data_IF_824931636667
#
_entry.id   IF_824931636667
#
_cell.length_a   1.000
_cell.length_b   1.000
_cell.length_c   1.000
_cell.angle_alpha   90.00
_cell.angle_beta   90.00
_cell.angle_gamma   90.00
#
_symmetry.space_group_name_H-M   'P 1'
#
loop_
_entity.id
_entity.type
_entity.pdbx_description
1 polymer ?
#
# COMPACT_ATOMS: atom_id res chain seq x y z
N UNK A 1 13.27 -21.08 47.25
CA UNK A 1 12.69 -19.45 47.78
C UNK A 1 12.46 -19.14 48.84
N UNK A 2 13.30 -18.10 49.62
CA UNK A 2 13.17 -17.49 50.84
C UNK A 2 11.74 -16.60 50.83
N UNK A 3 10.99 -16.65 52.12
CA UNK A 3 10.24 -15.90 52.38
C UNK A 3 10.35 -14.27 51.53
N UNK A 4 11.80 -14.09 52.53
CA UNK A 4 11.90 -12.21 51.86
C UNK A 4 12.30 -12.55 50.94
N UNK A 5 12.55 -13.19 49.90
CA UNK A 5 12.70 -12.88 48.47
C UNK A 5 11.49 -12.50 47.93
N UNK A 6 10.25 -13.52 48.40
CA UNK A 6 9.01 -13.08 47.63
C UNK A 6 8.36 -12.17 48.39
N UNK A 7 9.01 -11.28 49.05
CA UNK A 7 8.25 -10.20 49.75
C UNK A 7 8.82 -9.33 49.19
N UNK A 8 9.86 -8.73 49.34
CA UNK A 8 10.67 -8.02 48.36
C UNK A 8 10.00 -8.19 46.76
N UNK A 9 10.13 -9.12 46.18
CA UNK A 9 9.48 -8.91 44.94
C UNK A 9 7.64 -8.38 44.48
N UNK A 10 6.99 -8.94 45.76
CA UNK A 10 5.81 -8.22 45.91
C UNK A 10 5.78 -7.06 46.01
N UNK A 11 6.60 -6.43 46.71
CA UNK A 11 6.83 -4.72 47.13
C UNK A 11 7.41 -4.12 45.79
N UNK A 12 8.14 -4.77 44.79
CA UNK A 12 8.79 -4.36 43.75
C UNK A 12 7.58 -4.14 42.59
N UNK A 13 6.93 -4.97 43.00
CA UNK A 13 5.78 -5.33 41.78
C UNK A 13 4.97 -4.30 41.69
N UNK A 14 4.38 -3.72 42.97
CA UNK A 14 3.21 -2.95 43.28
C UNK A 14 3.79 -1.78 43.15
N UNK A 15 5.49 -1.32 43.70
CA UNK A 15 5.79 -0.20 43.23
C UNK A 15 5.60 0.09 41.73
N UNK A 16 6.48 -0.72 41.18
CA UNK A 16 6.54 -0.63 39.90
C UNK A 16 5.03 -0.29 39.20
N UNK A 17 4.04 -1.50 39.46
CA UNK A 17 2.87 -1.28 39.08
C UNK A 17 2.20 0.38 39.21
N UNK A 18 2.40 1.21 40.74
CA UNK A 18 1.74 2.53 41.07
C UNK A 18 2.59 3.45 40.35
N UNK A 19 3.78 3.42 40.10
CA UNK A 19 4.68 4.10 38.82
C UNK A 19 3.78 4.11 37.60
N UNK A 20 3.86 2.83 37.19
CA UNK A 20 3.01 3.13 35.73
C UNK A 20 1.18 3.50 35.81
N UNK A 21 0.72 3.21 37.04
CA UNK A 21 -0.37 4.43 37.01
C UNK A 21 -0.49 5.75 36.60
N UNK A 22 0.70 6.26 37.28
CA UNK A 22 1.13 7.61 36.73
C UNK A 22 1.12 8.09 35.73
N UNK A 23 1.54 6.88 34.63
CA UNK A 23 1.89 7.39 33.39
C UNK A 23 0.52 7.43 32.34
N UNK A 24 0.56 8.56 31.60
CA UNK A 24 -0.83 8.43 30.88
C UNK A 24 -0.62 7.34 29.81
N UNK A 25 0.62 7.30 29.30
CA UNK A 25 0.60 6.38 27.94
C UNK A 25 0.02 5.08 28.42
N UNK A 26 0.11 4.50 30.02
CA UNK A 26 0.09 2.94 30.25
C UNK A 26 -1.44 3.25 30.74
N UNK A 27 -1.90 4.27 31.02
CA UNK A 27 -3.68 4.21 31.33
C UNK A 27 -4.32 4.41 29.68
N UNK A 28 -3.78 4.93 28.54
CA UNK A 28 -4.00 4.92 27.62
C UNK A 28 -4.31 2.93 26.91
N UNK A 29 -2.99 2.38 26.83
CA UNK A 29 -2.90 1.04 26.45
C UNK A 29 -3.82 0.20 27.98
N UNK A 30 -4.18 0.37 28.77
CA UNK A 30 -5.08 -0.31 29.17
C UNK A 30 -6.47 -0.45 28.94
N UNK A 31 -6.81 1.70 28.45
CA UNK A 31 -7.80 1.58 27.64
C UNK A 31 -8.04 0.70 26.68
N UNK A 32 -6.94 1.08 25.62
CA UNK A 32 -6.94 0.18 24.45
C UNK A 32 -7.38 -1.18 24.36
N UNK A 33 -6.70 -1.97 25.44
CA UNK A 33 -6.79 -3.41 25.81
C UNK A 33 -8.38 -4.07 26.26
N UNK A 34 -8.75 -2.80 27.55
CA UNK A 34 -10.06 -3.13 27.58
C UNK A 34 -11.28 -3.06 26.72
N UNK A 35 -11.39 -2.01 25.30
CA UNK A 35 -11.43 -1.85 24.54
C UNK A 35 -11.50 -3.27 23.04
N UNK A 36 -10.35 -3.93 23.42
CA UNK A 36 -10.33 -5.23 22.47
C UNK A 36 -11.25 -6.66 23.06
N UNK A 37 -10.62 -5.89 24.14
CA UNK A 37 -11.47 -7.22 25.00
C UNK A 37 -12.77 -7.48 24.77
N UNK A 38 -13.90 -6.07 25.28
CA UNK A 38 -14.45 -5.71 25.24
C UNK A 38 -15.06 -6.60 23.11
N UNK A 39 -14.24 -5.72 22.23
CA UNK A 39 -14.82 -6.10 20.85
C UNK A 39 -14.96 -7.68 20.63
N UNK A 40 -13.82 -8.43 21.00
CA UNK A 40 -13.09 -10.18 20.82
C UNK A 40 -14.70 -10.50 21.70
N UNK A 41 -15.16 -10.37 22.88
CA UNK A 41 -16.03 -10.96 23.59
C UNK A 41 -17.32 -10.83 22.63
N UNK A 42 -17.67 -9.11 21.83
CA UNK A 42 -18.98 -9.27 21.06
C UNK A 42 -19.09 -9.59 19.94
N UNK A 43 -17.35 -10.03 19.45
CA UNK A 43 -17.07 -11.11 18.08
C UNK A 43 -16.50 -12.21 18.50
N UNK A 44 -17.00 -13.01 18.79
CA UNK A 44 -16.14 -14.41 18.89
C UNK A 44 -16.00 -14.65 17.73
N UNK A 45 -14.48 -14.82 17.89
CA UNK A 45 -13.44 -15.25 16.43
C UNK A 45 -14.21 -16.89 16.22
N UNK A 46 -14.50 -16.62 14.81
CA UNK A 46 -14.86 -18.00 14.26
C UNK A 46 -14.30 -19.14 14.95
N UNK A 47 -15.08 -19.92 15.43
CA UNK A 47 -14.48 -21.27 15.93
C UNK A 47 -14.28 -21.80 15.04
N UNK A 48 -12.78 -22.55 14.33
CA UNK A 48 -12.31 -22.74 13.74
C UNK A 48 -12.62 -24.02 13.44
N UNK A 49 -13.69 -23.86 12.56
CA UNK A 49 -14.82 -25.00 12.00
C UNK A 49 -13.78 -26.08 11.25
N UNK A 50 -13.92 -27.49 12.49
CA UNK A 50 -13.23 -28.42 11.98
C UNK A 50 -13.42 -28.98 10.89
N UNK A 51 -14.30 -28.04 9.55
CA UNK A 51 -14.83 -28.81 8.62
C UNK A 51 -13.75 -28.18 7.72
N UNK A 52 -12.55 -29.27 7.68
CA UNK A 52 -11.66 -28.96 6.64
C UNK A 52 -11.99 -29.32 5.42
N UNK A 53 -13.24 -28.72 4.34
CA UNK A 53 -13.87 -28.77 3.36
C UNK A 53 -13.05 -28.04 2.51
N UNK A 54 -11.83 -28.38 1.59
CA UNK A 54 -11.05 -28.39 1.02
C UNK A 54 -11.63 -27.61 0.13
N UNK A 55 -11.93 -26.04 0.27
CA UNK A 55 -12.08 -24.77 -0.51
C UNK A 55 -11.28 -25.06 -1.57
N UNK A 56 -12.40 -25.73 -2.75
CA UNK A 56 -10.84 -25.52 -3.88
C UNK A 56 -11.42 -24.17 -4.47
N UNK A 57 -10.88 -23.64 -4.26
CA UNK A 57 -11.03 -22.05 -5.20
C UNK A 57 -10.35 -22.27 -6.36
N UNK A 58 -11.54 -22.56 -7.44
CA UNK A 58 -10.90 -22.78 -9.20
C UNK A 58 -9.94 -21.68 -9.02
N UNK A 59 -9.29 -22.23 -9.37
CA UNK A 59 -7.67 -22.03 -9.88
C UNK A 59 -7.89 -22.19 -11.06
N UNK A 60 -7.88 -20.90 -12.18
CA UNK A 60 -7.70 -20.76 -13.42
C UNK A 60 -6.67 -21.32 -13.76
N UNK A 61 -7.13 -22.50 -14.66
CA UNK A 61 -6.26 -23.75 -15.35
C UNK A 61 -4.94 -22.71 -15.94
N UNK A 62 -4.23 -22.92 -15.25
CA UNK A 62 -2.46 -22.03 -15.41
C UNK A 62 -1.94 -23.88 -16.07
N UNK A 63 -1.29 -23.45 -17.17
CA UNK A 63 -0.89 -24.92 -18.13
C UNK A 63 0.07 -25.67 -17.32
N UNK A 64 -0.32 -26.70 -16.98
CA UNK A 64 0.60 -27.78 -16.75
C UNK A 64 2.64 -27.42 -16.54
N UNK A 65 2.69 -26.53 -15.69
CA UNK A 65 3.80 -26.72 -15.66
C UNK A 65 4.97 -27.93 -15.56
N UNK A 66 5.60 -28.54 -16.00
CA UNK A 66 6.29 -30.01 -15.70
C UNK A 66 6.82 -29.15 -14.05
N UNK A 67 6.16 -30.77 -13.49
CA UNK A 67 6.83 -30.74 -12.23
C UNK A 67 8.40 -30.34 -11.95
N UNK A 68 8.95 -30.63 -12.74
CA UNK A 68 10.16 -30.83 -12.58
C UNK A 68 11.37 -29.51 -13.10
N UNK A 69 10.20 -28.43 -14.03
CA UNK A 69 11.19 -27.56 -13.89
C UNK A 69 11.91 -26.91 -12.59
N UNK A 70 12.96 -26.00 -12.95
CA UNK A 70 13.83 -25.90 -11.74
C UNK A 70 12.89 -24.51 -11.02
N UNK A 71 12.20 -23.57 -11.28
CA UNK A 71 11.44 -23.12 -10.87
C UNK A 71 10.66 -23.48 -9.99
N UNK A 72 10.23 -24.72 -9.79
CA UNK A 72 8.90 -25.35 -9.39
C UNK A 72 10.04 -26.27 -8.38
N UNK A 73 11.23 -26.42 -7.95
CA UNK A 73 12.65 -26.78 -6.89
C UNK A 73 12.69 -25.70 -6.41
N UNK A 74 12.82 -24.10 -7.20
CA UNK A 74 13.35 -23.37 -5.97
C UNK A 74 11.78 -23.13 -5.16
N UNK A 75 10.99 -23.03 -5.66
CA UNK A 75 9.79 -22.26 -4.68
C UNK A 75 9.60 -23.42 -3.86
N UNK A 76 9.44 -24.82 -4.05
CA UNK A 76 9.44 -25.59 -2.80
C UNK A 76 10.40 -25.78 -1.99
N UNK A 77 11.53 -25.73 -2.07
CA UNK A 77 12.86 -25.51 -1.54
C UNK A 77 12.69 -24.21 -0.82
N UNK A 78 12.67 -23.00 -1.49
CA UNK A 78 12.36 -21.71 -0.52
C UNK A 78 11.00 -21.27 0.43
N UNK A 79 9.87 -22.39 0.25
CA UNK A 79 8.86 -22.56 1.09
C UNK A 79 9.16 -23.06 2.23
N UNK A 80 9.81 -24.47 2.16
CA UNK A 80 10.07 -25.70 3.32
C UNK A 80 11.00 -24.82 3.93
N UNK A 81 12.02 -24.28 3.52
CA UNK A 81 13.11 -23.45 4.25
C UNK A 81 12.64 -22.09 4.86
N UNK A 82 11.52 -21.20 4.86
CA UNK A 82 10.83 -20.21 5.26
C UNK A 82 10.23 -20.59 6.23
N UNK A 83 9.53 -21.93 6.36
CA UNK A 83 8.27 -22.28 7.13
C UNK A 83 9.37 -23.34 8.52
N UNK A 84 10.65 -23.11 7.96
CA UNK A 84 11.85 -24.06 8.72
C UNK A 84 12.41 -22.90 10.02
N UNK A 85 12.29 -21.98 9.26
CA UNK A 85 13.39 -20.95 9.84
C UNK A 85 12.37 -20.23 10.37
N UNK A 86 11.06 -19.91 10.20
CA UNK A 86 9.83 -19.29 10.62
C UNK A 86 10.13 -17.58 10.84
N UNK A 87 10.63 -17.30 9.85
CA UNK A 87 10.62 -15.68 9.51
C UNK A 87 11.60 -15.63 8.07
N UNK A 88 11.08 -14.28 7.57
CA UNK A 88 12.00 -13.95 6.64
C UNK A 88 12.89 -13.92 5.97
N UNK A 89 13.91 -14.30 4.99
CA UNK A 89 14.99 -14.97 4.25
C UNK A 89 15.18 -13.74 3.43
N UNK A 90 16.07 -13.53 2.77
CA UNK A 90 16.53 -12.69 1.65
C UNK A 90 16.89 -13.87 0.82
N UNK A 91 17.17 -12.84 -0.58
CA UNK A 91 17.08 -14.26 -1.65
C UNK A 91 18.57 -14.80 -1.37
N UNK A 92 19.41 -14.13 -1.14
CA UNK A 92 21.32 -14.90 -0.73
C UNK A 92 20.93 -15.83 0.52
N UNK A 93 20.23 -16.04 1.34
CA UNK A 93 19.95 -17.02 2.40
C UNK A 93 19.03 -17.92 1.92
N UNK A 94 18.06 -17.85 0.79
CA UNK A 94 17.10 -18.77 0.27
C UNK A 94 18.29 -19.53 -0.95
N UNK A 95 18.72 -18.94 -1.36
CA UNK A 95 19.76 -19.31 -2.53
C UNK A 95 21.11 -20.48 -1.88
N UNK A 96 21.40 -20.12 -0.36
CA UNK A 96 22.49 -20.58 0.06
C UNK A 96 21.93 -21.79 0.68
N UNK A 97 20.31 -21.78 1.41
CA UNK A 97 19.73 -23.22 1.95
C UNK A 97 19.59 -24.18 0.55
N UNK A 98 18.94 -23.42 -0.88
CA UNK A 98 18.73 -24.53 -1.71
C UNK A 98 19.93 -25.08 -2.37
N UNK A 99 21.15 -24.53 -2.01
CA UNK A 99 22.59 -25.26 -2.43
C UNK A 99 22.90 -26.28 -1.23
N UNK A 100 23.02 -25.64 -0.16
CA UNK A 100 22.76 -26.94 1.09
C UNK A 100 21.76 -27.93 0.92
N UNK A 101 20.81 -27.88 0.55
CA UNK A 101 20.15 -28.89 0.22
C UNK A 101 19.74 -30.04 -1.27
N UNK A 102 21.41 -29.57 -1.95
CA UNK A 102 21.61 -30.18 -3.39
C UNK A 102 21.04 -29.66 -4.07
N UNK A 103 20.04 -28.58 -4.47
CA UNK A 103 19.67 -27.74 -5.63
C UNK A 103 20.19 -27.12 -6.19
N UNK A 104 20.90 -27.09 -7.35
CA UNK A 104 21.38 -26.62 -8.35
C UNK A 104 21.12 -25.99 -9.42
N UNK A 105 21.19 -24.60 -9.36
CA UNK A 105 20.38 -24.06 -10.44
C UNK A 105 21.61 -23.89 -11.48
N UNK A 106 21.00 -23.84 -12.66
CA UNK A 106 21.72 -23.94 -14.50
C UNK A 106 21.72 -22.53 -14.33
N UNK A 107 21.05 -21.57 -13.82
CA UNK A 107 21.36 -20.40 -14.16
C UNK A 107 22.65 -19.36 -14.62
N UNK A 108 23.18 -18.44 -15.04
CA UNK A 108 23.78 -17.63 -15.52
C UNK A 108 24.14 -16.78 -14.00
N UNK A 109 23.01 -16.30 -13.55
CA UNK A 109 23.22 -15.53 -12.13
C UNK A 109 21.61 -16.47 -11.37
N UNK A 110 22.23 -17.13 -10.37
CA UNK A 110 21.37 -18.12 -9.62
C UNK A 110 20.37 -16.73 -8.18
N UNK A 111 21.52 -15.97 -8.52
CA UNK A 111 20.44 -14.99 -7.29
C UNK A 111 19.57 -14.30 -8.30
N UNK A 112 19.55 -13.60 -9.28
CA UNK A 112 18.43 -13.10 -10.24
C UNK A 112 17.50 -14.17 -10.60
N UNK A 113 18.11 -15.20 -10.64
CA UNK A 113 16.54 -16.36 -10.87
C UNK A 113 15.67 -16.82 -9.96
N UNK A 114 16.68 -16.83 -8.74
CA UNK A 114 16.17 -17.39 -7.78
C UNK A 114 14.75 -15.68 -6.71
N UNK A 115 15.68 -14.56 -7.10
CA UNK A 115 14.57 -13.68 -6.83
C UNK A 115 13.60 -13.33 -7.51
N UNK A 116 13.88 -13.80 -9.23
CA UNK A 116 12.41 -13.66 -10.04
C UNK A 116 11.55 -14.81 -10.14
N UNK A 117 12.09 -15.60 -9.85
CA UNK A 117 11.15 -16.96 -9.49
C UNK A 117 10.38 -16.61 -8.04
N UNK A 118 10.53 -16.14 -7.43
CA UNK A 118 10.20 -15.49 -6.40
C UNK A 118 9.07 -14.67 -6.24
N UNK A 119 9.44 -13.62 -7.01
CA UNK A 119 8.36 -12.66 -7.25
C UNK A 119 7.23 -12.48 -7.95
N UNK A 120 7.29 -13.51 -9.20
CA UNK A 120 6.29 -13.85 -9.88
C UNK A 120 5.68 -15.24 -9.08
N UNK A 121 5.55 -16.03 -7.84
CA UNK A 121 4.99 -16.53 -7.20
C UNK A 121 4.08 -16.00 -6.07
N UNK A 122 2.82 -16.18 -6.30
CA UNK A 122 1.63 -15.48 -5.55
C UNK A 122 1.81 -15.95 -4.03
N UNK A 123 2.63 -17.35 -3.86
CA UNK A 123 3.18 -18.16 -2.48
C UNK A 123 3.95 -17.24 -1.51
N UNK A 124 4.74 -16.50 -2.18
CA UNK A 124 5.44 -15.43 -1.11
C UNK A 124 5.57 -14.04 -1.04
N UNK A 125 5.19 -13.39 -0.44
CA UNK A 125 5.27 -11.89 -0.70
C UNK A 125 7.02 -11.34 -0.32
N UNK A 126 7.09 -10.49 -1.29
CA UNK A 126 8.52 -9.91 -1.05
C UNK A 126 8.25 -7.94 0.11
N UNK A 127 8.70 -8.44 0.95
CA UNK A 127 8.77 -7.06 2.00
C UNK A 127 10.75 -6.23 1.84
N UNK A 128 10.46 -5.16 0.82
CA UNK A 128 11.28 -4.67 0.64
C UNK A 128 12.33 -4.23 1.69
N UNK A 129 13.83 -4.90 1.48
CA UNK A 129 14.95 -4.91 3.30
C UNK A 129 14.70 -5.81 3.95
N UNK A 130 13.68 -6.50 4.49
CA UNK A 130 13.50 -7.67 5.23
C UNK A 130 14.00 -9.42 4.33
N UNK A 131 13.10 -8.91 3.36
CA UNK A 131 13.30 -10.18 1.96
C UNK A 131 12.29 -10.67 2.23
N UNK A 132 11.75 -11.77 1.17
CA UNK A 132 10.84 -12.75 1.21
C UNK A 132 10.24 -13.87 2.62
N UNK A 133 8.86 -13.68 2.40
CA UNK A 133 8.43 -14.60 3.52
C UNK A 133 7.17 -15.41 2.70
N UNK A 134 6.34 -16.03 3.55
CA UNK A 134 5.29 -16.69 3.26
C UNK A 134 3.95 -15.84 3.00
N UNK A 135 3.10 -15.98 1.77
CA UNK A 135 1.58 -14.98 1.73
C UNK A 135 1.45 -15.16 2.72
N UNK A 136 0.90 -16.17 3.51
CA UNK A 136 -0.10 -16.68 4.53
C UNK A 136 0.59 -15.63 6.00
N UNK A 137 1.62 -15.51 6.13
CA UNK A 137 2.32 -14.62 6.88
C UNK A 137 1.95 -13.10 7.39
N UNK A 138 1.27 -13.13 8.50
CA UNK A 138 0.69 -11.69 8.54
C UNK A 138 1.89 -11.08 8.43
N UNK A 139 1.42 -9.66 7.67
CA UNK A 139 2.58 -8.79 7.70
C UNK A 139 2.79 -7.87 9.31
N UNK A 140 3.61 -7.86 10.18
CA UNK A 140 3.64 -7.31 11.61
C UNK A 140 3.56 -5.95 11.14
N UNK A 141 3.08 -5.50 12.33
CA UNK A 141 2.95 -4.06 12.51
C UNK A 141 4.73 -3.14 12.40
N UNK A 142 5.48 -3.90 12.89
CA UNK A 142 6.60 -3.19 12.73
C UNK A 142 7.38 -3.36 11.52
N UNK A 143 6.54 -4.36 10.36
CA UNK A 143 7.08 -4.76 9.42
C UNK A 143 6.80 -3.08 8.34
N UNK A 144 5.09 -3.21 8.70
CA UNK A 144 4.01 -2.51 7.75
C UNK A 144 4.81 -0.82 8.61
N UNK A 145 5.48 -0.43 9.83
CA UNK A 145 6.01 0.37 10.02
C UNK A 145 7.16 0.94 9.39
N UNK A 146 8.05 -0.41 9.23
CA UNK A 146 9.51 -0.37 8.63
C UNK A 146 9.09 0.38 7.23
N UNK A 147 8.22 -0.48 6.42
CA UNK A 147 7.96 0.07 5.50
C UNK A 147 7.40 1.49 5.22
N UNK A 148 6.71 2.24 6.43
CA UNK A 148 6.12 3.35 6.28
C UNK A 148 7.44 4.30 6.24
N UNK A 149 8.19 3.73 7.41
CA UNK A 149 9.51 5.14 7.36
C UNK A 149 10.66 4.87 6.60
N UNK A 150 10.23 4.34 5.38
CA UNK A 150 11.11 4.24 4.28
C UNK A 150 10.84 5.75 3.70
N UNK A 151 11.54 6.99 3.26
CA UNK A 151 11.33 7.89 3.10
C UNK A 151 10.69 8.09 1.59
N UNK A 152 9.57 8.94 1.38
CA UNK A 152 8.57 8.70 0.36
C UNK A 152 9.02 8.79 -1.22
N UNK A 153 8.73 7.39 -1.76
CA UNK A 153 9.56 7.18 -3.26
C UNK A 153 9.38 8.73 -4.23
N UNK A 154 10.23 8.97 -4.76
CA UNK A 154 9.83 10.51 -5.45
C UNK A 154 9.10 10.47 -6.67
N UNK A 155 8.57 9.49 -6.57
CA UNK A 155 7.26 9.47 -7.44
C UNK A 155 5.77 9.48 -6.26
N UNK A 156 6.28 9.27 -4.81
CA UNK A 156 4.82 9.69 -4.39
C UNK A 156 5.36 10.88 -3.94
N UNK A 157 6.35 11.42 -3.45
CA UNK A 157 6.67 13.39 -3.36
C UNK A 157 6.02 14.03 -4.39
N UNK A 158 6.13 13.77 -5.65
CA UNK A 158 6.10 14.01 -7.22
C UNK A 158 4.53 13.92 -6.97
N UNK A 159 3.60 12.81 -6.45
CA UNK A 159 2.37 13.11 -6.77
C UNK A 159 1.50 14.01 -5.43
N UNK A 160 1.91 13.36 -4.68
CA UNK A 160 1.55 14.41 -3.29
C UNK A 160 1.69 16.21 -3.68
N UNK A 161 2.87 16.37 -4.37
CA UNK A 161 3.13 17.84 -4.79
C UNK A 161 2.24 18.14 -6.10
N UNK A 162 1.50 17.43 -6.72
CA UNK A 162 0.69 17.82 -8.08
C UNK A 162 -0.46 17.84 -7.75
N UNK A 163 -0.77 16.84 -6.49
CA UNK A 163 -1.97 16.79 -5.23
C UNK A 163 -2.25 18.15 -5.04
N UNK A 164 -1.18 18.59 -3.84
CA UNK A 164 -1.40 19.99 -3.52
C UNK A 164 -1.47 21.42 -4.14
N UNK A 165 -0.92 20.80 -5.13
CA UNK A 165 -0.81 22.01 -6.36
C UNK A 165 -2.40 22.17 -6.30
N UNK A 166 -2.94 21.20 -7.42
CA UNK A 166 -4.07 21.58 -7.92
C UNK A 166 -5.26 21.77 -7.07
N UNK A 167 -5.55 20.74 -5.97
CA UNK A 167 -6.21 21.93 -4.82
C UNK A 167 -6.32 23.00 -4.38
N UNK A 168 -5.03 23.54 -4.47
CA UNK A 168 -5.05 24.86 -4.53
C UNK A 168 -5.35 26.42 -5.63
N UNK A 169 -4.80 25.51 -7.27
CA UNK A 169 -5.47 25.90 -8.28
C UNK A 169 -6.80 25.64 -8.54
N UNK A 170 -7.12 24.48 -8.64
CA UNK A 170 -8.05 23.93 -9.15
C UNK A 170 -7.46 23.42 -10.52
N UNK A 171 -7.28 23.94 -11.80
CA UNK A 171 -7.22 23.62 -13.40
C UNK A 171 -6.14 24.43 -12.97
N UNK A 172 -5.06 23.56 -13.51
CA UNK A 172 -3.71 23.87 -14.11
C UNK A 172 -3.04 23.32 -14.81
N UNK A 173 -2.44 24.39 -15.94
CA UNK A 173 -1.80 23.57 -17.12
C UNK A 173 -0.47 22.80 -16.90
N UNK A 174 -0.13 21.83 -17.52
CA UNK A 174 0.70 20.82 -17.38
C UNK A 174 2.72 21.51 -17.42
N UNK A 175 3.06 22.97 -17.74
CA UNK A 175 3.87 23.57 -17.70
C UNK A 175 4.06 23.89 -16.13
N UNK A 176 2.88 24.09 -15.24
CA UNK A 176 2.79 25.50 -14.21
C UNK A 176 3.25 23.90 -13.01
N UNK A 177 2.87 22.98 -13.68
CA UNK A 177 2.94 21.78 -12.69
C UNK A 177 4.00 21.49 -12.79
N UNK A 178 4.91 21.29 -14.04
CA UNK A 178 6.43 21.08 -14.24
C UNK A 178 7.17 21.90 -12.92
N UNK A 179 6.76 23.68 -13.71
CA UNK A 179 7.50 24.12 -12.93
C UNK A 179 7.47 24.70 -11.53
N UNK A 180 6.59 24.21 -10.85
CA UNK A 180 6.38 23.61 -9.31
C UNK A 180 7.33 22.86 -9.31
N UNK A 181 7.35 21.32 -9.64
CA UNK A 181 8.15 20.15 -9.63
C UNK A 181 9.89 20.78 -9.12
N UNK A 182 9.75 21.38 -10.36
CA UNK A 182 10.91 21.62 -10.49
C UNK A 182 11.78 22.83 -9.61
N UNK A 183 10.93 23.92 -8.67
CA UNK A 183 11.09 24.63 -7.49
C UNK A 183 11.54 23.52 -6.17
N UNK A 184 10.19 22.20 -6.22
CA UNK A 184 10.95 21.29 -5.30
C UNK A 184 11.98 20.91 -5.06
N UNK A 185 12.43 20.62 -6.38
CA UNK A 185 13.60 19.71 -6.48
C UNK A 185 13.37 18.67 -6.62
N UNK A 186 12.18 18.52 -6.56
CA UNK A 186 11.05 16.76 -7.39
C UNK A 186 11.86 16.56 -8.76
N UNK A 187 11.87 17.29 -9.85
CA UNK A 187 12.36 16.77 -11.27
C UNK A 187 13.30 17.83 -11.98
N UNK A 188 14.40 17.50 -11.90
CA UNK A 188 15.66 18.46 -13.08
C UNK A 188 14.96 19.15 -13.98
N UNK A 189 15.25 20.00 -14.11
CA UNK A 189 14.96 20.82 -15.45
C UNK A 189 15.73 20.33 -16.92
N UNK A 190 15.08 19.52 -17.89
CA UNK A 190 15.66 18.97 -18.33
C UNK A 190 14.77 18.31 -19.56
N UNK A 191 15.09 18.81 -21.13
CA UNK A 191 14.24 18.65 -21.97
C UNK A 191 13.52 17.68 -22.64
N UNK A 192 13.84 16.38 -21.12
CA UNK A 192 12.74 15.01 -21.24
C UNK A 192 11.90 15.37 -20.09
N UNK A 193 11.61 16.17 -19.19
CA UNK A 193 11.11 16.50 -17.95
C UNK A 193 9.63 16.32 -18.12
N UNK A 194 9.02 17.25 -19.34
CA UNK A 194 7.81 17.39 -19.93
C UNK A 194 7.95 16.21 -20.38
N UNK A 195 7.96 15.52 -20.95
CA UNK A 195 7.40 14.18 -21.20
C UNK A 195 7.58 12.55 -20.07
N UNK A 196 8.37 12.72 -19.40
CA UNK A 196 8.35 11.64 -18.37
C UNK A 196 6.94 12.41 -17.75
N UNK A 197 7.17 13.54 -17.10
CA UNK A 197 5.71 14.28 -16.25
C UNK A 197 4.75 14.11 -16.59
N UNK A 198 3.89 14.02 -18.40
CA UNK A 198 3.11 13.77 -19.24
C UNK A 198 2.87 11.98 -18.99
N UNK A 199 3.68 11.06 -19.00
CA UNK A 199 4.03 10.13 -18.70
C UNK A 199 3.50 9.70 -17.29
N UNK A 200 3.58 10.27 -16.35
CA UNK A 200 3.01 9.64 -14.90
C UNK A 200 1.50 10.43 -14.61
N UNK A 201 2.21 11.50 -14.97
CA UNK A 201 0.03 11.97 -15.21
C UNK A 201 -0.71 10.95 -15.96
N UNK A 202 -0.30 10.51 -16.82
CA UNK A 202 -1.04 9.57 -17.43
C UNK A 202 -1.44 8.51 -16.76
N UNK A 203 -0.54 8.14 -16.26
CA UNK A 203 -0.96 6.59 -15.47
C UNK A 203 -1.73 7.02 -14.00
N UNK A 204 -1.71 8.60 -13.87
CA UNK A 204 -2.40 7.98 -12.78
C UNK A 204 -4.13 9.06 -12.87
N UNK A 205 -4.18 8.54 -14.33
CA UNK A 205 -5.75 9.32 -15.02
C UNK A 205 -7.07 8.82 -14.43
N UNK A 206 -7.41 7.75 -13.01
CA UNK A 206 -8.02 7.58 -12.40
C UNK A 206 -8.59 8.56 -11.22
N UNK A 207 -7.50 9.33 -11.11
CA UNK A 207 -7.12 10.86 -10.36
C UNK A 207 -7.41 11.65 -10.73
N UNK A 208 -7.05 12.21 -12.17
CA UNK A 208 -6.50 13.08 -12.39
C UNK A 208 -7.87 13.69 -13.79
N UNK A 209 -8.43 14.73 -14.36
CA UNK A 209 -8.95 14.91 -15.25
C UNK A 209 -8.81 15.75 -16.30
N UNK A 210 -8.24 15.45 -17.56
CA UNK A 210 -7.74 16.37 -18.37
C UNK A 210 -8.71 17.22 -18.99
N UNK A 211 -8.43 18.54 -19.45
CA UNK A 211 -9.85 19.60 -19.81
C UNK A 211 -9.33 19.98 -21.32
N UNK A 212 -8.48 18.70 -21.86
CA UNK A 212 -7.71 19.70 -23.53
C UNK A 212 -6.18 20.44 -22.83
N UNK A 213 -5.92 20.83 -24.17
CA UNK A 213 -4.56 21.76 -23.74
C UNK A 213 -3.40 21.89 -23.49
N UNK A 214 -3.45 20.48 -22.45
CA UNK A 214 -2.56 20.11 -21.48
C UNK A 214 -2.94 20.37 -19.97
N UNK A 215 -4.28 21.20 -19.69
CA UNK A 215 -5.00 21.35 -18.46
C UNK A 215 -5.31 19.85 -17.77
N UNK A 216 -4.85 20.17 -16.35
CA UNK A 216 -5.14 19.23 -15.43
C UNK A 216 -6.33 19.39 -14.02
N UNK A 217 -7.17 19.05 -13.84
CA UNK A 217 -7.25 19.20 -12.01
C UNK A 217 -7.65 17.65 -11.96
N UNK A 218 -7.98 17.73 -10.21
CA UNK A 218 -7.99 16.62 -9.48
C UNK A 218 -9.78 16.32 -9.78
N UNK A 219 -9.85 14.80 -10.10
CA UNK A 219 -10.84 14.08 -10.29
C UNK A 219 -12.30 14.44 -9.09
N UNK A 220 -11.78 14.56 -8.21
CA UNK A 220 -12.64 15.52 -6.72
C UNK A 220 -13.47 16.53 -6.96
N UNK A 221 -12.44 17.68 -7.48
CA UNK A 221 -13.07 18.96 -7.77
C UNK A 221 -14.47 18.90 -8.77
N UNK A 222 -14.29 17.96 -9.88
CA UNK A 222 -15.00 17.67 -10.39
C UNK A 222 -16.65 17.35 -10.37
N UNK A 223 -16.93 16.56 -9.42
CA UNK A 223 -17.99 15.84 -8.72
C UNK A 223 -18.78 17.29 -7.86
N UNK A 224 -18.13 18.17 -7.41
CA UNK A 224 -18.53 19.71 -6.84
C UNK A 224 -19.45 20.34 -7.65
N UNK A 225 -18.70 20.60 -9.19
CA UNK A 225 -18.69 21.93 -10.15
C UNK A 225 -20.03 20.93 -11.46
N UNK A 226 -20.76 20.03 -10.65
CA UNK A 226 -21.98 19.44 -11.90
C UNK A 226 -22.88 19.10 -10.89
N UNK A 227 -23.37 19.79 -9.94
CA UNK A 227 -24.65 20.53 -9.39
C UNK A 227 -24.94 21.47 -10.38
N UNK A 228 -25.79 21.32 -11.72
CA UNK A 228 -26.79 21.98 -12.21
C UNK A 228 -27.56 22.94 -11.38
N UNK A 229 -27.06 24.09 -11.45
CA UNK A 229 -27.76 25.39 -10.99
C UNK A 229 -29.30 24.71 -10.98
N UNK A 230 -30.28 24.47 -10.44
CA UNK A 230 -31.32 23.81 -10.05
C UNK A 230 -32.43 25.33 -10.40
N UNK A 231 -32.61 25.32 -12.01
CA UNK A 231 -33.18 26.04 -12.35
C UNK A 231 -34.46 26.22 -12.27
N UNK A 232 -35.03 26.34 -11.16
CA UNK A 232 -36.27 25.90 -10.45
C UNK A 232 -36.93 27.58 -10.10
N UNK A 233 -36.01 28.73 -10.00
CA UNK A 233 -36.48 29.79 -10.06
C UNK A 233 -36.37 30.71 -10.72
N UNK A 234 -37.52 30.97 -11.89
CA UNK A 234 -38.27 32.15 -11.52
C UNK A 234 -39.05 32.77 -13.20
N UNK A 235 -40.23 32.08 -12.65
CA UNK A 235 -41.36 32.32 -13.39
C UNK A 235 -41.43 34.41 -14.01
N UNK A 236 -41.54 34.57 -15.32
CA UNK A 236 -41.77 36.03 -15.50
C UNK A 236 -41.83 35.85 -17.16
N UNK A 237 -42.89 35.46 -17.69
CA UNK A 237 -42.66 36.11 -19.35
C UNK A 237 -43.53 37.32 -19.50
N UNK A 238 -42.40 37.79 -20.60
CA UNK A 238 -43.41 38.65 -21.44
C UNK A 238 -43.20 38.30 -22.88
N UNK A 239 -44.73 38.12 -23.61
CA UNK A 239 -44.94 38.14 -24.85
C UNK A 239 -44.27 39.28 -25.67
N UNK A 240 -43.64 39.72 -26.47
CA UNK A 240 -43.70 40.86 -27.12
C UNK A 240 -43.79 40.51 -28.59
N UNK A 241 -44.28 40.41 -29.54
CA UNK A 241 -44.29 40.70 -30.82
C UNK A 241 -43.31 41.30 -31.86
N UNK A 242 -42.21 41.17 -32.97
CA UNK A 242 -42.13 42.46 -33.62
C UNK A 242 -41.32 42.44 -34.84
N UNK A 243 -41.81 41.16 -35.60
CA UNK A 243 -41.36 41.36 -36.74
C UNK A 243 -41.14 42.93 -37.61
N UNK A 244 -39.92 43.09 -38.25
CA UNK A 244 -39.79 44.01 -39.37
C UNK A 244 -38.45 43.24 -40.35
N UNK A 245 -38.69 43.17 -41.68
CA UNK A 245 -37.63 43.36 -42.55
C UNK A 245 -37.72 44.26 -43.25
N UNK A 246 -36.09 45.34 -43.34
CA UNK A 246 -36.22 45.97 -43.99
C UNK A 246 -34.87 46.18 -45.14
N UNK A 247 -34.89 45.81 -46.24
CA UNK A 247 -34.06 46.06 -47.28
C UNK A 247 -33.85 47.35 -47.01
N UNK A 248 -32.84 48.18 -48.11
CA UNK A 248 -32.25 47.69 -49.16
C UNK A 248 -31.03 47.05 -49.66
#
# INVERSE_FOLDING_TARGET
>A
MDEATYRTAVELRNRLRAELEQNVSFIALQHAEAVVALWERAHPAPVPSAHSGVSASRSKVVGRHSLNSDTSKVLAGAAEYLELIGRRATSREILEALSARGIKLNAKDPMTSVSSSLSHSPMFNNVLGLGYGLAEWPMTEAEAQAISRKAPTKAVQMWAAICDFLKSRGIAHRQEILDHLVSLGLVNDSPKAMGNLAAFMSDMKQHLVKHGEGRWSLAEDVAETNEAPNSSELFGASRGNGALPLQP
#
